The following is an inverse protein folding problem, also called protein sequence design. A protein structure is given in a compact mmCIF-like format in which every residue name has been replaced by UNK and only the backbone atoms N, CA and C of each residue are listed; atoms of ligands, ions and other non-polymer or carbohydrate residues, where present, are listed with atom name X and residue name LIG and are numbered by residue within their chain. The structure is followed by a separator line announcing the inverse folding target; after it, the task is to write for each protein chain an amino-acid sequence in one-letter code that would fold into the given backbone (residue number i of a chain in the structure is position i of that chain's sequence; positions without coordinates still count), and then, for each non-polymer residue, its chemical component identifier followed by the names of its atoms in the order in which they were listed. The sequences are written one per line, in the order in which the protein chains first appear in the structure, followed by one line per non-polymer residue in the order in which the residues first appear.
data_IF_176828974794
#
_entry.id   IF_176828974794
#
_cell.length_a   1.000
_cell.length_b   1.000
_cell.length_c   1.000
_cell.angle_alpha   90.00
_cell.angle_beta   90.00
_cell.angle_gamma   90.00
#
_symmetry.space_group_name_H-M   'P 1'
#
loop_
_entity.id
_entity.type
_entity.pdbx_description
1 polymer ?
#
# COMPACT_ATOMS: atom_id res chain seq x y z
N UNK A 1 70.37 -9.23 10.79
CA UNK A 1 69.24 -7.76 11.12
C UNK A 1 67.83 -8.55 10.90
N UNK A 2 67.56 -9.42 11.81
CA UNK A 2 65.76 -9.70 12.39
C UNK A 2 65.83 -9.70 13.57
N UNK A 3 65.05 -9.18 14.55
CA UNK A 3 64.67 -8.87 15.78
C UNK A 3 62.89 -9.33 15.91
N UNK A 4 62.65 -10.40 16.22
CA UNK A 4 61.52 -11.41 16.89
C UNK A 4 60.84 -10.25 17.91
N UNK A 5 59.54 -9.99 17.11
CA UNK A 5 58.88 -9.71 18.78
C UNK A 5 57.08 -9.80 18.39
N UNK A 6 56.99 -10.56 18.86
CA UNK A 6 55.03 -10.82 19.06
C UNK A 6 53.73 -9.87 18.39
N UNK A 7 52.86 -10.32 18.06
CA UNK A 7 51.34 -10.36 18.05
C UNK A 7 50.76 -10.84 17.45
N UNK A 8 50.92 -12.14 18.39
CA UNK A 8 49.78 -13.58 18.84
C UNK A 8 48.50 -13.31 18.72
N UNK A 9 47.57 -13.75 18.30
CA UNK A 9 46.54 -13.69 18.07
C UNK A 9 45.53 -13.10 19.25
N UNK A 10 45.33 -12.35 19.18
CA UNK A 10 43.56 -12.46 20.36
C UNK A 10 42.37 -11.98 19.42
N UNK A 11 41.86 -13.62 19.10
CA UNK A 11 40.58 -14.10 19.26
C UNK A 11 39.67 -12.99 20.74
N UNK A 12 39.55 -12.13 19.99
CA UNK A 12 38.18 -11.83 21.12
C UNK A 12 37.12 -12.27 20.49
N UNK A 13 36.34 -13.87 21.41
CA UNK A 13 34.81 -13.85 20.95
C UNK A 13 33.95 -12.75 20.91
N UNK A 14 33.31 -12.48 19.76
CA UNK A 14 32.20 -11.82 20.68
C UNK A 14 31.25 -12.15 21.30
N UNK A 15 32.13 -11.20 22.37
CA UNK A 15 31.20 -11.10 23.32
C UNK A 15 29.50 -10.03 23.25
N UNK A 16 28.40 -11.12 23.17
CA UNK A 16 26.78 -10.67 23.46
C UNK A 16 26.61 -9.90 24.56
N UNK A 17 27.14 -8.50 24.46
CA UNK A 17 27.24 -7.50 25.35
C UNK A 17 25.52 -7.69 25.90
N UNK A 18 25.91 -7.17 27.23
CA UNK A 18 24.40 -7.86 28.36
C UNK A 18 23.27 -6.78 27.72
N UNK A 19 22.08 -7.04 28.07
CA UNK A 19 20.90 -6.92 27.61
C UNK A 19 21.17 -5.28 27.92
N UNK A 20 21.43 -4.63 28.54
CA UNK A 20 21.62 -3.38 29.01
C UNK A 20 22.40 -2.37 27.61
N UNK A 21 23.22 -2.92 27.57
CA UNK A 21 23.89 -2.43 26.41
C UNK A 21 23.73 -2.83 25.17
N UNK A 22 22.62 -3.35 24.88
CA UNK A 22 21.83 -3.54 23.16
C UNK A 22 21.07 -2.41 23.43
N UNK A 23 20.04 -2.12 24.17
CA UNK A 23 19.04 -1.10 24.41
C UNK A 23 19.86 0.43 24.12
N UNK A 24 21.19 0.56 24.43
CA UNK A 24 21.73 1.73 24.26
C UNK A 24 22.42 1.80 22.73
N UNK A 25 22.25 0.85 22.07
CA UNK A 25 22.96 0.55 20.31
C UNK A 25 22.30 0.86 19.55
N UNK A 26 22.91 1.53 18.41
CA UNK A 26 22.28 2.59 17.31
C UNK A 26 21.07 1.80 17.03
N UNK A 27 19.94 2.25 16.74
CA UNK A 27 18.58 1.16 16.07
C UNK A 27 19.17 0.88 14.80
N UNK A 28 19.00 -0.54 14.22
CA UNK A 28 18.59 -0.75 12.87
C UNK A 28 18.11 -0.10 11.97
N UNK A 29 18.75 0.21 10.75
CA UNK A 29 17.47 1.19 10.48
C UNK A 29 17.16 0.38 8.91
N UNK A 30 16.02 -0.38 8.64
CA UNK A 30 15.40 -0.60 7.12
C UNK A 30 14.37 -0.01 6.57
N UNK A 31 14.22 -0.65 5.16
CA UNK A 31 13.29 0.02 4.16
C UNK A 31 12.34 -1.16 4.17
N UNK A 32 10.82 -0.51 4.45
CA UNK A 32 9.90 -2.07 4.09
C UNK A 32 8.75 -1.33 2.92
N UNK A 33 8.52 -2.15 2.18
CA UNK A 33 7.31 -1.39 0.46
C UNK A 33 6.05 -2.20 1.32
N UNK A 34 4.91 -1.45 0.99
CA UNK A 34 3.53 -2.24 1.00
C UNK A 34 3.34 -1.72 -0.35
N UNK A 35 3.43 -2.98 -1.16
CA UNK A 35 2.61 -2.66 -2.35
C UNK A 35 1.27 -3.39 -2.96
N UNK A 36 0.45 -2.65 -3.55
CA UNK A 36 -0.99 -2.76 -4.03
C UNK A 36 -1.28 -3.02 -5.04
N UNK A 37 -2.04 -3.52 -5.34
CA UNK A 37 -2.25 -4.05 -7.16
C UNK A 37 -3.69 -5.06 -7.24
N UNK A 38 -4.44 -4.22 -7.89
CA UNK A 38 -5.33 -4.91 -8.09
C UNK A 38 -5.51 -6.37 -8.72
N UNK A 39 -6.03 -7.29 -7.87
CA UNK A 39 -6.18 -8.53 -8.28
C UNK A 39 -7.53 -9.25 -8.32
N UNK A 40 -7.92 -10.64 -8.64
CA UNK A 40 -9.32 -11.38 -8.74
C UNK A 40 -9.53 -10.89 -6.94
N UNK A 41 -10.69 -11.27 -7.00
CA UNK A 41 -11.33 -11.26 -5.79
C UNK A 41 -12.03 -12.39 -6.07
N UNK A 42 -11.97 -13.23 -4.60
CA UNK A 42 -12.77 -14.69 -4.41
C UNK A 42 -14.32 -14.19 -4.92
N UNK A 43 -14.42 -15.43 -5.28
CA UNK A 43 -15.97 -16.04 -5.90
C UNK A 43 -16.25 -16.43 -4.89
N UNK A 44 -16.75 -15.95 -3.49
CA UNK A 44 -17.43 -16.42 -2.07
C UNK A 44 -18.51 -17.18 -2.62
N UNK A 45 -18.16 -18.07 -2.05
CA UNK A 45 -19.79 -19.25 -1.68
C UNK A 45 -21.03 -19.08 -1.74
N UNK A 46 -21.66 -17.54 -1.54
CA UNK A 46 -22.70 -17.22 -2.50
C UNK A 46 -22.92 -17.82 -4.04
N UNK A 47 -23.53 -18.43 -4.46
CA UNK A 47 -23.91 -18.97 -5.57
C UNK A 47 -24.57 -17.73 -6.92
N UNK A 48 -23.50 -16.66 -6.58
CA UNK A 48 -23.08 -15.43 -7.90
C UNK A 48 -22.45 -16.12 -8.89
N UNK A 49 -23.21 -15.44 -10.25
CA UNK A 49 -22.64 -15.98 -11.42
C UNK A 49 -21.16 -16.06 -11.60
N UNK A 50 -20.46 -16.85 -12.19
CA UNK A 50 -18.72 -16.75 -12.36
C UNK A 50 -18.18 -15.83 -13.03
N UNK A 51 -19.08 -14.88 -13.84
CA UNK A 51 -18.60 -13.67 -14.60
C UNK A 51 -18.91 -12.31 -13.78
N UNK A 52 -18.84 -12.50 -12.08
CA UNK A 52 -18.86 -11.23 -11.44
C UNK A 52 -17.91 -11.89 -10.34
N UNK A 53 -16.72 -11.84 -10.86
CA UNK A 53 -15.58 -12.14 -10.21
C UNK A 53 -15.04 -10.68 -9.56
N UNK A 54 -15.20 -10.55 -8.42
CA UNK A 54 -14.75 -8.81 -8.08
C UNK A 54 -13.37 -8.49 -8.24
N UNK A 55 -13.02 -7.30 -8.00
CA UNK A 55 -11.55 -7.09 -7.48
C UNK A 55 -11.15 -6.35 -6.69
N UNK A 56 -10.21 -6.94 -5.73
CA UNK A 56 -9.83 -6.41 -4.57
C UNK A 56 -8.32 -6.31 -4.51
N UNK A 57 -8.01 -5.58 -3.12
CA UNK A 57 -6.80 -5.22 -3.45
C UNK A 57 -5.93 -6.66 -2.80
N UNK A 58 -4.50 -6.72 -3.88
CA UNK A 58 -3.56 -7.90 -3.30
C UNK A 58 -2.17 -7.37 -3.15
N UNK A 59 -1.13 -8.24 -2.27
CA UNK A 59 0.64 -7.65 -2.37
C UNK A 59 0.61 -9.21 -2.07
N UNK A 60 2.37 -8.73 -2.59
CA UNK A 60 3.34 -9.34 -2.58
C UNK A 60 3.85 -9.65 -1.30
N UNK A 61 4.35 -10.78 -0.78
CA UNK A 61 4.97 -11.03 0.74
C UNK A 61 5.91 -11.98 0.65
N UNK A 62 6.71 -11.49 1.00
CA UNK A 62 8.45 -12.26 0.84
C UNK A 62 8.33 -13.42 2.22
N UNK A 63 8.70 -14.66 1.65
CA UNK A 63 9.14 -15.39 2.85
C UNK A 63 10.33 -15.36 3.32
N UNK A 64 10.55 -15.39 4.71
CA UNK A 64 11.96 -14.92 5.12
C UNK A 64 12.85 -16.06 5.36
N UNK A 65 14.01 -15.64 4.63
CA UNK A 65 14.86 -17.35 4.77
C UNK A 65 15.71 -17.08 5.99
N UNK A 66 15.83 -15.87 6.89
CA UNK A 66 16.93 -15.75 7.89
C UNK A 66 15.85 -15.40 9.40
N UNK A 67 16.79 -15.64 10.03
CA UNK A 67 16.03 -15.60 11.71
C UNK A 67 16.24 -13.59 11.73
N UNK A 68 15.39 -13.07 12.65
CA UNK A 68 14.09 -13.79 13.60
C UNK A 68 13.63 -13.83 12.18
N UNK A 69 12.30 -14.62 12.90
CA UNK A 69 10.99 -15.26 11.96
C UNK A 69 11.47 -16.01 10.73
N UNK A 70 12.49 -16.60 10.87
CA UNK A 70 12.29 -17.62 9.62
C UNK A 70 11.39 -18.16 9.15
N UNK A 71 11.01 -18.67 8.20
CA UNK A 71 9.88 -19.29 7.67
C UNK A 71 8.49 -18.64 7.61
N UNK A 72 8.23 -17.39 8.39
CA UNK A 72 7.27 -16.14 8.40
C UNK A 72 7.58 -15.78 6.83
N UNK A 73 6.39 -14.85 6.59
CA UNK A 73 5.81 -14.10 5.55
C UNK A 73 5.94 -12.80 6.03
N UNK A 74 6.76 -11.83 5.12
CA UNK A 74 7.31 -10.29 5.61
C UNK A 74 6.89 -9.10 4.32
N UNK A 75 6.82 -8.39 4.49
CA UNK A 75 6.90 -7.35 3.42
C UNK A 75 7.89 -7.60 2.70
N UNK A 76 7.61 -6.96 1.32
CA UNK A 76 9.32 -6.68 0.35
C UNK A 76 9.94 -5.78 1.60
N UNK A 77 11.76 -5.41 1.81
CA UNK A 77 11.75 -5.09 2.09
C UNK A 77 13.66 -5.40 2.99
N UNK A 78 14.46 -4.52 2.93
CA UNK A 78 15.83 -4.70 3.46
C UNK A 78 16.75 -3.63 4.42
N UNK A 79 17.88 -3.67 4.38
CA UNK A 79 18.62 -3.13 5.45
C UNK A 79 19.08 -1.67 4.65
N UNK A 80 19.33 -0.85 5.31
CA UNK A 80 19.49 0.71 4.83
C UNK A 80 21.35 0.08 3.64
N UNK A 81 21.43 0.67 2.82
CA UNK A 81 22.74 0.24 2.42
C UNK A 81 23.18 2.36 2.51
N UNK A 82 24.80 2.93 2.63
CA UNK A 82 25.36 3.84 2.51
C UNK A 82 25.15 4.27 0.88
N UNK A 83 25.48 3.34 0.28
CA UNK A 83 25.34 3.69 -1.60
C UNK A 83 23.98 4.11 -1.91
N UNK A 84 22.67 4.23 -1.20
CA UNK A 84 21.67 4.19 -1.66
C UNK A 84 20.86 5.30 -0.81
N UNK A 85 19.71 6.45 -1.45
CA UNK A 85 18.80 6.79 -0.73
C UNK A 85 17.54 5.81 -0.43
N UNK A 86 16.85 6.03 0.44
CA UNK A 86 15.16 5.53 1.31
C UNK A 86 14.97 5.38 -0.12
N UNK A 87 14.33 6.26 -1.38
CA UNK A 87 13.46 5.89 -2.03
C UNK A 87 14.21 4.35 -3.05
N UNK A 88 15.51 5.13 -3.13
CA UNK A 88 15.91 3.64 -4.17
C UNK A 88 16.30 2.80 -3.47
N UNK A 89 16.17 2.16 -2.53
CA UNK A 89 16.17 1.02 -1.03
C UNK A 89 14.64 0.32 -1.41
N UNK A 90 13.42 1.55 -1.16
CA UNK A 90 12.35 0.85 -1.44
C UNK A 90 12.22 0.52 -3.04
N UNK A 91 12.51 1.14 -4.02
CA UNK A 91 12.40 0.91 -5.10
C UNK A 91 13.07 -0.54 -5.51
N UNK A 92 14.57 -0.50 -5.14
CA UNK A 92 15.23 -1.80 -5.30
C UNK A 92 14.22 -3.04 -4.44
N UNK A 93 13.31 -2.87 -3.38
CA UNK A 93 12.90 -4.21 -2.64
C UNK A 93 11.87 -4.62 -3.50
N UNK A 94 10.91 -3.39 -4.28
CA UNK A 94 9.46 -3.83 -4.98
C UNK A 94 10.36 -4.18 -6.42
N UNK A 95 11.19 -3.92 -7.15
CA UNK A 95 11.89 -4.26 -8.31
C UNK A 95 11.97 -5.93 -7.74
N UNK A 96 12.97 -6.18 -6.92
CA UNK A 96 13.60 -7.44 -6.72
C UNK A 96 12.44 -8.60 -6.29
N UNK A 97 11.20 -7.98 -5.75
CA UNK A 97 10.76 -8.88 -5.26
C UNK A 97 9.46 -9.59 -6.28
N UNK A 98 9.25 -8.00 -7.40
CA UNK A 98 7.63 -8.32 -7.80
C UNK A 98 8.31 -8.21 -9.21
N UNK A 99 9.61 -7.74 -10.45
CA UNK A 99 9.88 -7.06 -11.16
C UNK A 99 8.91 -6.04 -12.20
N UNK A 100 8.43 -5.62 -11.10
CA UNK A 100 7.15 -4.67 -11.70
C UNK A 100 8.12 -3.28 -11.45
N UNK A 101 7.63 -2.23 -12.40
CA UNK A 101 8.38 -0.72 -12.29
C UNK A 101 7.10 0.21 -11.66
N UNK A 102 6.72 0.47 -10.14
CA UNK A 102 5.53 1.31 -10.22
C UNK A 102 5.70 2.78 -10.80
N UNK A 103 4.32 3.22 -10.77
CA UNK A 103 4.10 4.67 -11.20
C UNK A 103 4.14 5.39 -10.24
N UNK A 104 4.52 4.90 -8.69
CA UNK A 104 3.77 5.84 -7.48
C UNK A 104 4.57 4.72 -6.99
N UNK A 105 5.39 5.86 -5.82
CA UNK A 105 6.49 5.23 -4.64
C UNK A 105 6.40 6.31 -3.85
N UNK A 106 6.07 6.58 -2.88
CA UNK A 106 5.46 7.39 -1.86
C UNK A 106 5.93 6.79 -0.34
N UNK A 107 6.78 7.48 0.84
CA UNK A 107 6.86 7.37 1.66
C UNK A 107 5.83 7.38 2.67
N UNK A 108 5.34 6.23 3.33
CA UNK A 108 3.96 5.99 4.04
C UNK A 108 4.20 6.45 5.34
N UNK A 109 4.83 6.11 6.41
CA UNK A 109 5.25 6.30 7.43
C UNK A 109 7.10 5.59 7.83
N UNK A 110 7.09 5.87 9.51
CA UNK A 110 8.50 5.48 9.72
C UNK A 110 7.68 4.68 11.55
N UNK A 111 8.36 3.50 11.27
CA UNK A 111 7.82 2.95 12.46
C UNK A 111 8.65 2.53 13.64
N UNK A 112 8.60 2.45 14.62
CA UNK A 112 10.14 2.90 15.59
C UNK A 112 9.76 2.33 17.05
N UNK A 113 8.50 1.47 17.27
CA UNK A 113 7.96 1.69 18.39
C UNK A 113 9.14 0.30 19.32
N UNK A 114 9.69 0.39 20.58
CA UNK A 114 10.47 -0.73 20.67
C UNK A 114 10.04 -2.28 20.97
N UNK A 115 8.88 -2.18 20.89
CA UNK A 115 8.55 -4.22 21.51
C UNK A 115 8.03 -4.49 19.65
N UNK A 116 8.68 -3.44 18.61
CA UNK A 116 8.77 -4.42 17.42
C UNK A 116 10.04 -5.63 16.76
N UNK A 117 11.08 -4.85 18.24
CA UNK A 117 11.99 -5.63 18.65
C UNK A 117 12.50 -6.88 18.68
N UNK A 118 11.82 -8.12 18.61
CA UNK A 118 12.13 -9.46 19.43
C UNK A 118 13.44 -9.51 19.85
N UNK A 119 13.56 -8.86 20.92
CA UNK A 119 14.93 -8.98 22.21
C UNK A 119 15.67 -8.25 22.14
N UNK A 120 14.75 -6.80 21.92
CA UNK A 120 15.96 -5.58 22.68
C UNK A 120 16.93 -5.07 21.98
N UNK A 121 17.13 -4.96 20.69
CA UNK A 121 18.10 -4.32 19.55
C UNK A 121 16.69 -3.35 19.00
N UNK A 122 16.93 -1.79 19.10
CA UNK A 122 16.80 -1.08 18.62
C UNK A 122 15.95 -1.15 16.97
N UNK A 123 14.83 -0.97 16.71
CA UNK A 123 14.72 -0.80 15.16
C UNK A 123 13.57 -0.35 14.49
N UNK A 124 14.08 0.85 13.50
CA UNK A 124 13.37 1.38 12.96
C UNK A 124 13.00 1.07 11.70
N UNK A 125 11.84 1.21 10.96
CA UNK A 125 11.81 0.57 9.48
C UNK A 125 11.16 1.84 8.81
N UNK A 126 11.59 2.48 7.81
CA UNK A 126 10.72 3.50 7.31
C UNK A 126 10.25 2.64 5.88
N UNK A 127 9.00 3.24 5.81
CA UNK A 127 7.66 2.11 5.23
C UNK A 127 7.16 3.30 3.89
N UNK A 128 7.19 2.52 3.00
CA UNK A 128 6.52 2.92 1.57
C UNK A 128 5.94 2.23 0.78
N UNK A 129 5.28 2.79 -0.07
CA UNK A 129 4.07 2.16 -0.26
C UNK A 129 4.18 2.56 -1.92
N UNK A 130 3.86 1.28 -2.90
CA UNK A 130 3.49 1.21 -4.29
C UNK A 130 2.01 1.15 -4.54
N UNK A 131 1.35 1.72 -5.63
CA UNK A 131 0.63 0.92 -6.42
C UNK A 131 1.22 0.61 -7.79
N UNK A 132 0.75 -0.29 -7.98
CA UNK A 132 0.90 -0.78 -9.61
C UNK A 132 -0.16 -1.04 -10.26
N UNK A 133 0.14 -0.81 -11.59
CA UNK A 133 -1.01 -0.64 -12.77
C UNK A 133 -1.69 -2.10 -12.78
N UNK A 134 -2.68 -2.29 -13.20
CA UNK A 134 -3.58 -3.51 -13.39
C UNK A 134 -2.99 -4.19 -14.62
N UNK A 135 -2.29 -3.51 -15.94
CA UNK A 135 -1.69 -3.99 -16.32
C UNK A 135 -0.10 -5.08 -17.05
N UNK A 136 0.23 -4.25 -15.63
CA UNK A 136 2.00 -4.58 -14.85
C UNK A 136 1.60 -5.57 -13.94
N UNK A 137 0.39 -5.89 -13.14
CA UNK A 137 0.52 -7.22 -12.97
C UNK A 137 -0.14 -8.27 -13.00
N UNK A 138 -0.25 -8.39 -14.64
CA UNK A 138 -1.13 -9.35 -15.52
C UNK A 138 -0.62 -10.73 -14.94
N UNK A 139 0.11 -11.30 -13.98
CA UNK A 139 0.53 -12.92 -13.72
C UNK A 139 0.03 -12.94 -12.24
N UNK A 140 0.07 -12.65 -10.85
CA UNK A 140 0.04 -12.55 -9.96
C UNK A 140 1.58 -13.74 -9.68
N UNK A 141 2.52 -13.88 -10.29
CA UNK A 141 3.47 -15.12 -10.21
C UNK A 141 3.95 -15.58 -9.59
N UNK A 142 4.04 -16.21 -8.39
CA UNK A 142 4.79 -16.99 -7.34
C UNK A 142 5.99 -17.17 -7.88
N UNK A 143 7.02 -16.76 -7.32
CA UNK A 143 8.49 -16.69 -7.55
C UNK A 143 8.75 -17.74 -6.05
N UNK A 144 10.25 -18.23 -6.01
CA UNK A 144 10.82 -19.17 -5.15
C UNK A 144 10.22 -18.71 -3.94
N UNK A 145 10.23 -17.78 -3.64
CA UNK A 145 9.91 -16.99 -2.29
C UNK A 145 9.25 -15.73 -2.24
N UNK A 146 8.75 -15.63 -3.23
CA UNK A 146 7.46 -14.88 -2.93
C UNK A 146 6.10 -14.98 -3.20
N UNK A 147 5.26 -14.47 -3.14
CA UNK A 147 3.82 -15.02 -3.36
C UNK A 147 2.50 -13.81 -3.13
N UNK A 148 1.55 -13.89 -3.77
CA UNK A 148 0.69 -12.65 -3.83
C UNK A 148 -0.34 -12.68 -2.84
N UNK A 149 -0.91 -12.20 -1.84
CA UNK A 149 -2.14 -12.74 -0.71
C UNK A 149 -2.84 -11.46 -1.18
N UNK A 150 -4.60 -11.36 -0.77
CA UNK A 150 -5.43 -11.25 -0.91
C UNK A 150 -5.56 -10.23 0.31
N UNK A 151 -6.14 -8.95 0.51
CA UNK A 151 -5.74 -8.27 1.89
C UNK A 151 -6.31 -8.64 2.82
N UNK A 152 -7.43 -9.45 2.56
CA UNK A 152 -8.28 -10.05 3.46
C UNK A 152 -7.84 -11.93 4.04
N UNK A 153 -6.96 -12.22 3.25
CA UNK A 153 -6.65 -13.65 3.26
C UNK A 153 -4.75 -13.29 3.43
N UNK A 154 -4.54 -12.64 4.64
CA UNK A 154 -2.90 -12.42 5.46
C UNK A 154 -2.77 -13.39 5.59
N UNK A 155 -1.83 -14.29 5.45
CA UNK A 155 -0.47 -15.00 6.40
C UNK A 155 -0.33 -14.68 7.86
N UNK A 156 0.11 -15.47 8.34
CA UNK A 156 1.21 -14.94 9.69
C UNK A 156 2.64 -14.04 9.81
N UNK A 157 2.28 -12.57 9.68
CA UNK A 157 3.78 -12.37 9.29
C UNK A 157 4.84 -11.90 10.35
N UNK A 158 5.76 -11.51 10.10
CA UNK A 158 7.22 -11.60 10.60
C UNK A 158 6.69 -9.77 11.29
N UNK A 159 7.43 -9.78 12.15
CA UNK A 159 7.67 -8.44 13.05
C UNK A 159 6.39 -7.72 13.07
N UNK A 160 6.14 -6.73 13.19
CA UNK A 160 4.94 -5.56 13.19
C UNK A 160 4.06 -5.89 11.82
N UNK A 161 4.38 -5.68 10.61
CA UNK A 161 3.86 -6.09 9.18
C UNK A 161 2.62 -6.26 9.27
N UNK A 162 1.92 -6.55 9.79
CA UNK A 162 0.55 -6.96 10.13
C UNK A 162 -0.12 -5.50 10.15
N UNK A 163 0.38 -4.44 11.29
CA UNK A 163 0.35 -3.20 11.69
C UNK A 163 0.56 -2.28 10.77
N UNK A 164 1.73 -2.74 10.11
CA UNK A 164 2.12 -1.00 8.84
C UNK A 164 1.22 -1.88 7.57
N UNK A 165 0.43 -2.63 7.25
CA UNK A 165 -0.13 -3.35 6.30
C UNK A 165 -1.88 -2.61 6.64
N UNK A 166 -2.37 -2.92 7.79
CA UNK A 166 -3.40 -2.00 8.25
C UNK A 166 -3.68 -0.75 8.18
N UNK A 167 -2.47 0.07 9.05
CA UNK A 167 -2.26 1.26 8.53
C UNK A 167 -1.71 1.60 7.38
N UNK A 168 -1.42 1.12 6.26
CA UNK A 168 -1.25 1.68 4.77
C UNK A 168 -2.52 1.61 3.90
N UNK A 169 -3.76 0.56 4.57
CA UNK A 169 -5.02 0.45 3.95
C UNK A 169 -5.97 1.12 4.37
N UNK A 170 -5.82 1.60 5.68
CA UNK A 170 -6.42 2.94 6.22
C UNK A 170 -6.20 4.17 5.60
N UNK A 171 -4.78 4.47 5.63
CA UNK A 171 -4.08 5.40 4.69
C UNK A 171 -4.84 5.56 3.44
N UNK A 172 -4.96 4.52 2.79
CA UNK A 172 -5.41 4.54 1.47
C UNK A 172 -7.17 5.13 1.37
N UNK A 173 -7.28 4.41 2.12
CA UNK A 173 -9.66 4.51 2.20
C UNK A 173 -9.83 5.87 3.09
N UNK A 174 -8.66 6.51 3.94
CA UNK A 174 -9.10 7.53 4.52
C UNK A 174 -8.44 8.78 3.83
N UNK A 175 -7.51 8.42 3.23
CA UNK A 175 -6.80 10.41 3.04
C UNK A 175 -6.00 10.21 1.85
N UNK A 176 -6.60 9.62 0.93
CA UNK A 176 -6.11 9.85 -0.20
C UNK A 176 -7.15 9.65 -1.16
N UNK A 177 -7.18 10.64 -2.04
CA UNK A 177 -8.11 11.23 -3.13
C UNK A 177 -8.57 9.83 -4.29
N UNK A 178 -9.29 9.34 -4.66
CA UNK A 178 -10.05 7.64 -5.32
C UNK A 178 -9.49 8.20 -6.61
N UNK A 179 -9.25 9.33 -7.18
CA UNK A 179 -8.91 10.13 -8.24
C UNK A 179 -7.47 9.80 -8.57
N UNK A 180 -6.78 10.15 -7.76
CA UNK A 180 -5.77 9.46 -7.29
C UNK A 180 -5.37 8.36 -7.48
N UNK A 181 -5.57 7.59 -6.68
CA UNK A 181 -5.50 5.86 -6.68
C UNK A 181 -6.07 5.33 -7.77
N UNK A 182 -6.86 5.70 -8.04
CA UNK A 182 -7.27 4.93 -9.44
C UNK A 182 -6.66 5.20 -10.73
N UNK A 183 -6.08 6.47 -11.35
CA UNK A 183 -5.62 6.65 -11.89
C UNK A 183 -3.86 6.02 -11.89
N UNK A 184 -3.34 5.72 -10.75
CA UNK A 184 -2.19 4.99 -10.39
C UNK A 184 -2.61 3.24 -10.53
N UNK A 185 -3.89 2.89 -10.39
CA UNK A 185 -4.08 1.73 -10.53
C UNK A 185 -4.62 1.09 -11.84
N UNK A 186 -5.04 2.02 -12.56
CA UNK A 186 -6.02 1.86 -13.61
C UNK A 186 -4.63 2.49 -14.65
N UNK A 187 -4.60 3.49 -14.61
CA UNK A 187 -3.45 4.50 -16.03
C UNK A 187 -4.24 5.43 -16.22
N UNK A 188 -4.22 6.44 -17.51
CA UNK A 188 -4.63 7.27 -17.75
C UNK A 188 -5.61 7.32 -18.34
N UNK A 189 -6.26 5.86 -18.78
CA UNK A 189 -7.75 5.90 -19.85
C UNK A 189 -8.51 4.66 -18.91
N UNK A 190 -9.62 4.19 -18.62
CA UNK A 190 -10.11 3.56 -17.92
C UNK A 190 -11.65 2.97 -18.38
N UNK A 191 -12.00 2.25 -18.66
CA UNK A 191 -13.94 2.16 -18.65
C UNK A 191 -14.80 2.17 -16.67
N UNK A 192 -15.87 2.87 -17.11
CA UNK A 192 -16.73 3.01 -15.85
C UNK A 192 -16.76 1.56 -14.54
N UNK A 193 -16.67 0.69 -15.53
CA UNK A 193 -16.42 -0.59 -14.94
C UNK A 193 -15.23 -1.12 -14.25
N UNK A 194 -14.28 -0.87 -14.85
CA UNK A 194 -12.48 -0.89 -14.60
C UNK A 194 -12.49 -0.10 -12.92
N UNK A 195 -12.95 1.19 -13.08
CA UNK A 195 -13.02 2.35 -12.34
C UNK A 195 -13.72 1.85 -10.71
N UNK A 196 -15.10 1.46 -10.83
CA UNK A 196 -16.64 0.75 -10.23
C UNK A 196 -14.86 -0.76 -9.24
N UNK A 197 -14.78 -1.32 -10.40
CA UNK A 197 -13.96 -2.16 -9.69
C UNK A 197 -12.68 -2.01 -8.54
N UNK A 198 -11.89 -0.92 -9.01
CA UNK A 198 -10.97 -0.29 -7.87
C UNK A 198 -11.54 0.31 -6.54
N UNK A 199 -12.78 1.11 -6.52
CA UNK A 199 -13.54 1.66 -5.80
C UNK A 199 -14.23 0.63 -5.06
N UNK A 200 -14.75 -0.60 -5.62
CA UNK A 200 -14.96 -1.77 -4.63
C UNK A 200 -13.83 -2.20 -3.90
N UNK A 201 -12.57 -2.48 -4.47
CA UNK A 201 -11.13 -2.89 -4.03
C UNK A 201 -11.02 -2.17 -2.85
N UNK A 202 -10.84 -1.08 -2.75
CA UNK A 202 -10.59 0.30 -1.69
C UNK A 202 -11.53 0.22 -0.85
N UNK A 203 -12.80 0.00 -1.11
CA UNK A 203 -13.68 0.42 0.20
C UNK A 203 -13.50 -1.10 0.92
N UNK A 204 -13.52 -2.12 0.03
CA UNK A 204 -13.06 -3.58 0.93
C UNK A 204 -14.85 -4.08 0.61
N UNK A 205 -15.91 -3.40 0.17
CA UNK A 205 -17.22 -3.70 0.01
C UNK A 205 -17.75 -3.37 -1.23
N UNK A 206 -19.32 -4.55 -1.25
CA UNK A 206 -19.51 -3.69 -2.54
C UNK A 206 -20.50 -2.46 -3.00
N UNK A 207 -20.90 -2.17 -4.18
CA UNK A 207 -20.73 -0.87 -4.48
C UNK A 207 -21.30 -1.17 -5.46
N UNK A 208 -22.83 -0.70 -5.56
CA UNK A 208 -24.04 -1.02 -6.56
C UNK A 208 -23.65 0.33 -7.83
N UNK A 209 -23.34 -1.05 -8.92
CA UNK A 209 -22.72 -0.56 -10.48
C UNK A 209 -23.59 0.77 -11.00
N UNK A 210 -24.85 0.38 -10.85
CA UNK A 210 -26.09 1.37 -11.59
C UNK A 210 -25.54 2.62 -10.68
N UNK A 211 -26.22 2.68 -9.16
CA UNK A 211 -25.55 4.26 -8.59
C UNK A 211 -24.58 4.70 -8.83
N UNK A 212 -23.20 3.82 -8.55
CA UNK A 212 -21.63 4.43 -9.01
C UNK A 212 -21.39 5.09 -10.26
N UNK A 213 -21.96 4.34 -11.53
CA UNK A 213 -22.15 4.75 -12.79
C UNK A 213 -22.96 6.72 -12.79
N UNK A 214 -23.90 6.83 -11.95
CA UNK A 214 -25.11 7.54 -12.03
C UNK A 214 -23.98 8.93 -11.22
N UNK A 215 -23.59 8.67 -10.65
CA UNK A 215 -23.00 9.48 -9.11
C UNK A 215 -21.65 9.84 -10.09
N UNK A 216 -20.71 9.18 -10.24
CA UNK A 216 -19.52 9.35 -11.25
C UNK A 216 -19.54 10.45 -12.86
N UNK A 217 -20.52 10.12 -13.50
CA UNK A 217 -21.06 10.93 -14.42
C UNK A 217 -21.42 12.06 -13.66
N UNK A 218 -22.33 12.10 -13.00
CA UNK A 218 -22.91 13.48 -12.69
C UNK A 218 -21.93 14.35 -11.68
N UNK A 219 -20.59 13.55 -11.41
CA UNK A 219 -19.46 14.54 -10.66
C UNK A 219 -19.02 15.19 -11.50
N UNK A 220 -18.95 15.59 -13.09
CA UNK A 220 -18.45 16.19 -14.00
C UNK A 220 -16.74 15.93 -13.92
N UNK A 221 -16.01 15.09 -12.76
CA UNK A 221 -14.86 14.68 -12.86
C UNK A 221 -14.37 13.85 -14.25
N UNK A 222 -15.58 13.18 -15.11
CA UNK A 222 -14.96 12.37 -15.93
C UNK A 222 -15.35 12.75 -17.21
N UNK A 223 -14.30 12.67 -18.17
CA UNK A 223 -14.55 13.24 -19.54
C UNK A 223 -14.42 11.51 -20.60
N UNK A 224 -15.45 11.45 -21.35
CA UNK A 224 -15.46 11.12 -22.23
C UNK A 224 -14.58 11.15 -23.57
N UNK A 225 -13.63 9.62 -23.76
CA UNK A 225 -12.80 9.75 -24.78
C UNK A 225 -13.01 9.67 -25.96
N UNK A 226 -13.94 9.47 -26.26
CA UNK A 226 -14.94 8.97 -27.32
C UNK A 226 -14.67 7.52 -28.47
N UNK A 227 -13.45 7.20 -27.24
CA UNK A 227 -12.60 5.66 -27.74
C UNK A 227 -13.96 4.93 -26.88
N UNK A 228 -13.70 3.35 -27.43
CA UNK A 228 -14.39 1.98 -26.72
C UNK A 228 -13.63 1.32 -26.91
N UNK A 229 -13.18 0.32 -25.65
CA UNK A 229 -12.60 -0.39 -25.50
C UNK A 229 -13.58 -1.70 -25.24
N UNK A 230 -12.75 -3.17 -26.03
CA UNK A 230 -13.50 -4.25 -26.03
C UNK A 230 -12.39 -5.48 -24.94
N UNK A 231 -13.24 -5.80 -23.38
CA UNK A 231 -12.54 -6.28 -22.75
C UNK A 231 -13.27 -8.14 -22.36
N UNK A 232 -12.77 -9.04 -23.37
CA UNK A 232 -13.34 -10.22 -23.40
C UNK A 232 -14.01 -10.36 -23.85
N UNK A 233 -15.49 -11.16 -23.72
CA UNK A 233 -16.62 -11.60 -24.86
C UNK A 233 -17.96 -9.74 -25.09
N UNK A 234 -17.77 -8.93 -23.60
CA UNK A 234 -18.55 -8.28 -23.67
C UNK A 234 -18.77 -7.28 -24.69
N UNK A 235 -19.51 -6.37 -24.72
CA UNK A 235 -19.62 -5.65 -25.64
C UNK A 235 -18.94 -4.28 -25.37
N UNK A 236 -18.69 -3.38 -26.44
CA UNK A 236 -17.42 -2.86 -26.16
C UNK A 236 -17.91 -1.34 -25.11
N UNK A 237 -17.19 -1.26 -24.03
CA UNK A 237 -17.33 -0.20 -23.04
C UNK A 237 -17.12 1.10 -24.05
N UNK A 238 -17.58 2.08 -23.37
CA UNK A 238 -16.65 3.89 -23.10
C UNK A 238 -16.00 3.63 -22.41
N UNK A 239 -14.43 4.53 -23.20
CA UNK A 239 -13.46 4.93 -21.89
C UNK A 239 -13.29 6.61 -22.01
N UNK A 240 -13.29 7.00 -20.57
CA UNK A 240 -13.16 7.80 -19.62
C UNK A 240 -11.41 7.71 -19.55
N UNK A 241 -11.48 9.30 -19.04
CA UNK A 241 -10.25 9.63 -17.98
C UNK A 241 -10.65 10.47 -17.01
N UNK A 242 -9.89 10.94 -16.11
CA UNK A 242 -9.91 11.98 -15.49
C UNK A 242 -10.13 13.51 -15.85
N UNK A 243 -10.87 14.53 -15.71
CA UNK A 243 -10.56 15.99 -15.97
C UNK A 243 -8.61 16.34 -15.54
N UNK A 244 -8.31 16.86 -15.94
CA UNK A 244 -6.72 17.80 -15.36
C UNK A 244 -7.16 18.74 -14.27
N UNK A 245 -6.68 18.71 -13.10
CA UNK A 245 -7.42 19.90 -12.36
C UNK A 245 -6.98 21.17 -12.69
N UNK A 246 -5.73 21.30 -14.22
CA UNK A 246 -6.27 22.46 -14.50
C UNK A 246 -6.78 22.91 -15.59
N UNK A 247 -8.16 22.30 -15.67
CA UNK A 247 -9.01 22.46 -16.26
C UNK A 247 -10.37 23.19 -15.89
N UNK A 248 -10.53 22.87 -14.57
CA UNK A 248 -11.26 23.16 -13.53
C UNK A 248 -11.35 24.54 -13.24
N UNK A 249 -12.10 25.16 -13.64
CA UNK A 249 -12.40 27.09 -13.34
C UNK A 249 -12.09 27.12 -11.43
N UNK A 250 -11.21 27.61 -10.85
CA UNK A 250 -11.14 27.54 -9.59
C UNK A 250 -12.59 28.06 -8.64
N UNK A 251 -13.04 28.82 -9.45
CA UNK A 251 -14.16 29.62 -9.31
C UNK A 251 -15.59 28.49 -8.63
N UNK A 252 -15.38 27.15 -9.41
CA UNK A 252 -16.18 26.01 -9.23
C UNK A 252 -16.02 25.47 -8.19
N UNK A 253 -14.83 25.03 -7.57
CA UNK A 253 -14.66 24.34 -6.28
C UNK A 253 -14.26 25.36 -5.33
N UNK A 254 -14.72 26.44 -5.26
CA UNK A 254 -14.80 27.20 -4.64
C UNK A 254 -16.45 27.38 -3.57
N UNK A 255 -17.64 26.57 -4.14
CA UNK A 255 -18.40 26.83 -3.92
C UNK A 255 -18.71 26.07 -2.66
N UNK A 256 -17.90 24.95 -2.80
CA UNK A 256 -17.74 23.85 -2.05
C UNK A 256 -17.12 23.65 -1.09
N UNK A 257 -16.09 24.56 -1.29
CA UNK A 257 -14.60 24.91 0.01
C UNK A 257 -14.64 26.28 0.44
N UNK A 258 -15.23 26.74 1.66
CA UNK A 258 -14.61 27.82 2.63
C UNK A 258 -15.33 27.56 3.53
N UNK A 259 -14.20 27.69 4.71
CA UNK A 259 -13.21 27.25 5.55
C UNK A 259 -12.96 27.44 6.73
N UNK A 260 -12.07 26.67 7.62
CA UNK A 260 -11.27 26.23 8.44
C UNK A 260 -10.65 25.23 8.39
N UNK A 261 -9.27 25.71 8.32
CA UNK A 261 -8.10 25.53 9.25
C UNK A 261 -6.57 25.38 8.98
N UNK A 262 -6.26 26.15 9.92
CA UNK A 262 -5.04 26.89 9.94
C UNK A 262 -3.69 25.58 10.31
N UNK A 263 -2.52 25.78 9.58
CA UNK A 263 -1.48 24.52 10.22
C UNK A 263 -1.15 24.65 11.69
N UNK A 264 -0.19 23.70 11.79
CA UNK A 264 0.36 23.72 13.34
C UNK A 264 -0.88 22.92 14.01
N UNK A 265 -0.17 21.72 14.86
CA UNK A 265 0.96 21.72 15.71
C UNK A 265 1.29 20.41 16.22
N UNK A 266 2.30 20.08 16.08
CA UNK A 266 3.07 18.86 16.30
C UNK A 266 2.26 17.85 17.86
N UNK A 267 2.26 16.73 18.06
CA UNK A 267 2.79 15.93 19.38
C UNK A 267 1.61 15.09 19.56
N UNK A 268 2.41 13.74 19.88
CA UNK A 268 1.89 12.57 20.68
C UNK A 268 0.98 11.58 20.21
N UNK A 269 1.39 10.46 20.17
CA UNK A 269 0.50 9.29 19.89
C UNK A 269 0.40 8.86 21.23
N UNK A 270 -0.67 9.20 22.27
CA UNK A 270 -1.53 8.35 23.08
C UNK A 270 -2.97 8.71 23.60
N UNK A 271 -3.52 7.84 23.23
CA UNK A 271 -5.29 8.78 23.58
C UNK A 271 -5.79 9.37 22.61
N UNK A 272 -6.12 8.71 20.96
CA UNK A 272 -7.12 9.17 20.22
C UNK A 272 -8.06 8.09 19.60
N UNK A 273 -8.57 6.86 20.54
CA UNK A 273 -9.98 6.29 20.18
C UNK A 273 -10.63 6.84 19.75
N UNK A 274 -11.77 7.40 18.81
CA UNK A 274 -12.65 8.23 18.55
C UNK A 274 -12.61 9.26 18.67
N UNK A 275 -12.33 10.20 17.16
CA UNK A 275 -12.67 11.29 16.67
C UNK A 275 -13.20 11.33 15.11
N UNK A 276 -14.11 10.91 15.23
CA UNK A 276 -14.84 11.26 13.92
C UNK A 276 -14.69 12.12 13.33
N UNK A 277 -13.27 12.62 12.28
CA UNK A 277 -13.33 13.73 10.94
C UNK A 277 -14.27 12.94 9.82
N UNK A 278 -15.44 13.41 9.66
CA UNK A 278 -16.06 13.49 8.17
C UNK A 278 -15.09 14.44 7.10
N UNK A 279 -14.20 13.70 6.27
CA UNK A 279 -13.97 14.28 4.90
C UNK A 279 -15.52 13.05 4.16
N UNK A 280 -15.64 14.21 3.41
CA UNK A 280 -16.68 14.53 2.25
C UNK A 280 -16.38 12.75 1.55
N UNK A 281 -16.89 11.64 2.41
CA UNK A 281 -17.02 10.66 1.72
C UNK A 281 -17.46 10.12 0.60
N UNK A 282 -17.49 10.13 -0.65
CA UNK A 282 -17.76 9.68 -1.76
C UNK A 282 -18.37 8.43 -1.59
N UNK A 283 -18.19 7.90 -0.96
CA UNK A 283 -18.75 6.22 -1.24
C UNK A 283 -19.69 6.09 0.17
N UNK A 284 -19.90 6.92 1.01
CA UNK A 284 -20.66 7.02 2.57
C UNK A 284 -22.34 6.55 1.48
N UNK A 285 -22.47 7.41 0.82
CA UNK A 285 -23.87 7.27 0.28
C UNK A 285 -24.26 5.90 -1.05
N UNK A 286 -23.41 5.48 -1.40
CA UNK A 286 -22.88 4.53 -2.19
C UNK A 286 -22.95 3.10 -1.76
N UNK A 287 -22.89 2.55 -0.35
CA UNK A 287 -22.69 2.04 0.64
C UNK A 287 -24.07 1.89 1.02
N UNK A 288 -25.15 0.48 0.92
CA UNK A 288 -25.82 -0.05 1.45
C UNK A 288 -26.49 -0.01 2.85
N UNK A 289 -26.82 0.98 3.47
CA UNK A 289 -26.84 0.87 4.86
C UNK A 289 -27.34 -0.27 5.41
N UNK A 290 -26.34 -0.85 6.47
CA UNK A 290 -27.34 -2.27 6.83
C UNK A 290 -28.39 -2.24 7.62
N UNK A 291 -29.43 -2.39 7.20
CA UNK A 291 -30.74 -2.79 8.33
C UNK A 291 -29.99 -3.21 9.10
N UNK A 292 -30.27 -2.81 10.73
CA UNK A 292 -30.30 -3.08 12.18
C UNK A 292 -29.89 -5.03 11.58
#
# INVERSE_FOLDING_TARGET
MAAVSRYQRKKHGMGFGNVSERRSAPPQVGVSVVILALGPGDAGNSGASPDAARSQLWMPLVKRVRQPFMGCWALPGGHLRADRSLEQSAFEALESTTALHPRYLEQLYTFGDPDRSHGGLPMVSIVYWALVEQSEATAFEDGDNVRWFPEDDLPRLAFDHRTIIEYALERLRSKIEYSDVATRLLGPTFTLRQLHDVYEAIAGQSIDLANFRRKMLASGDLEDTGMKRREGRQRPAAVYRYVPEESVNPATRAVFERPGFHTSDRTGMAAEHRRNTTHDDALAPLIPSAQR
#
